data_IF_446259557646
#
_entry.id   IF_446259557646
#
_cell.length_a   1.000
_cell.length_b   1.000
_cell.length_c   1.000
_cell.angle_alpha   90.00
_cell.angle_beta   90.00
_cell.angle_gamma   90.00
#
_symmetry.space_group_name_H-M   'P 1'
#
loop_
_entity.id
_entity.type
_entity.pdbx_description
1 polymer ?
#
# COMPACT_ATOMS: atom_id res chain seq x y z
N UNK A 1 -27.55 102.62 -41.48
CA UNK A 1 -27.45 101.22 -43.02
C UNK A 1 -27.14 100.13 -42.19
N UNK A 2 -28.48 99.90 -42.00
CA UNK A 2 -28.49 97.80 -41.78
C UNK A 2 -27.29 97.22 -41.24
N UNK A 3 -27.41 96.69 -40.47
CA UNK A 3 -27.15 95.54 -39.64
C UNK A 3 -27.32 94.22 -41.02
N UNK A 4 -26.21 93.92 -41.29
CA UNK A 4 -26.20 92.04 -42.21
C UNK A 4 -26.84 91.37 -41.13
N UNK A 5 -28.33 91.19 -41.81
CA UNK A 5 -28.83 90.03 -41.00
C UNK A 5 -28.02 88.98 -41.45
N UNK A 6 -27.85 87.54 -40.47
CA UNK A 6 -27.41 86.61 -40.11
C UNK A 6 -26.97 85.97 -41.61
N UNK A 7 -26.07 85.45 -42.60
CA UNK A 7 -26.70 84.14 -43.33
C UNK A 7 -27.44 82.92 -42.99
N UNK A 8 -28.34 83.00 -42.78
CA UNK A 8 -29.09 81.91 -42.01
C UNK A 8 -29.01 80.54 -42.73
N UNK A 9 -28.81 80.03 -43.96
CA UNK A 9 -28.27 79.15 -44.99
C UNK A 9 -27.04 78.51 -44.38
N UNK A 10 -25.57 79.31 -43.96
CA UNK A 10 -24.69 79.51 -43.63
C UNK A 10 -25.02 78.55 -42.35
N UNK A 11 -25.46 79.06 -41.67
CA UNK A 11 -25.45 78.66 -40.10
C UNK A 11 -26.46 77.74 -39.89
N UNK A 12 -27.15 77.11 -40.72
CA UNK A 12 -28.22 75.90 -40.91
C UNK A 12 -27.42 74.77 -41.44
N UNK A 13 -26.46 74.88 -42.54
CA UNK A 13 -25.46 74.15 -42.85
C UNK A 13 -24.41 73.76 -42.01
N UNK A 14 -24.03 74.58 -40.89
CA UNK A 14 -22.82 74.31 -39.48
C UNK A 14 -23.20 73.49 -38.95
N UNK A 15 -24.83 73.59 -38.05
CA UNK A 15 -25.59 72.91 -37.65
C UNK A 15 -25.74 71.87 -37.92
N UNK A 16 -26.23 71.56 -38.81
CA UNK A 16 -26.53 70.53 -39.41
C UNK A 16 -25.06 69.17 -39.65
N UNK A 17 -24.03 70.31 -39.67
CA UNK A 17 -22.63 69.23 -39.38
C UNK A 17 -22.01 68.90 -38.20
N UNK A 18 -22.29 69.90 -37.38
CA UNK A 18 -22.79 69.94 -35.87
C UNK A 18 -23.53 68.77 -35.35
N UNK A 19 -24.83 68.54 -36.14
CA UNK A 19 -25.51 67.04 -35.94
C UNK A 19 -25.10 66.12 -36.15
N UNK A 20 -24.11 65.97 -36.92
CA UNK A 20 -23.78 64.65 -37.74
C UNK A 20 -22.61 64.36 -37.25
N UNK A 21 -22.06 65.42 -37.23
CA UNK A 21 -20.41 64.89 -35.92
C UNK A 21 -20.95 64.52 -34.53
N UNK A 22 -21.72 65.27 -34.01
CA UNK A 22 -22.28 64.63 -32.61
C UNK A 22 -22.72 62.77 -32.93
N UNK A 23 -23.98 62.84 -33.86
CA UNK A 23 -24.30 61.88 -34.09
C UNK A 23 -23.01 60.45 -34.21
N UNK A 24 -22.24 60.92 -35.40
CA UNK A 24 -20.53 60.14 -35.22
C UNK A 24 -20.54 59.65 -33.96
N UNK A 25 -19.90 60.66 -33.21
CA UNK A 25 -19.26 60.68 -31.93
C UNK A 25 -19.88 59.94 -31.06
N UNK A 26 -21.26 59.63 -30.79
CA UNK A 26 -22.34 59.04 -30.01
C UNK A 26 -22.01 57.34 -30.76
N UNK A 27 -22.38 57.50 -31.90
CA UNK A 27 -22.09 55.93 -32.52
C UNK A 27 -20.88 55.74 -32.14
N UNK A 28 -19.67 56.17 -32.32
CA UNK A 28 -18.33 55.45 -31.83
C UNK A 28 -18.04 55.22 -30.30
N UNK A 29 -18.50 56.15 -29.26
CA UNK A 29 -18.64 56.58 -28.05
C UNK A 29 -19.63 54.72 -27.73
N UNK A 30 -20.63 54.62 -28.09
CA UNK A 30 -21.02 53.13 -27.53
C UNK A 30 -20.83 52.08 -28.65
N UNK A 31 -20.21 51.99 -29.72
CA UNK A 31 -19.04 51.18 -29.90
C UNK A 31 -18.63 50.68 -29.38
N UNK A 32 -17.06 51.40 -28.97
CA UNK A 32 -16.48 51.52 -27.91
C UNK A 32 -16.51 51.02 -26.35
N UNK A 33 -18.28 51.10 -25.96
CA UNK A 33 -18.45 50.91 -24.62
C UNK A 33 -19.10 49.02 -24.88
N UNK A 34 -19.49 49.12 -26.07
CA UNK A 34 -19.64 47.29 -26.70
C UNK A 34 -18.67 46.55 -26.51
N UNK A 35 -17.33 47.44 -26.73
CA UNK A 35 -16.11 46.34 -27.40
C UNK A 35 -15.44 45.90 -26.12
N UNK A 36 -15.36 47.21 -24.86
CA UNK A 36 -15.13 47.23 -23.55
C UNK A 36 -15.85 46.49 -22.88
N UNK A 37 -17.59 46.49 -22.68
CA UNK A 37 -18.16 45.45 -22.42
C UNK A 37 -17.69 43.85 -22.57
N UNK A 38 -17.93 43.40 -24.15
CA UNK A 38 -17.17 42.45 -24.48
C UNK A 38 -15.39 41.88 -23.98
N UNK A 39 -15.07 42.64 -23.70
CA UNK A 39 -13.33 42.49 -23.38
C UNK A 39 -13.40 41.95 -21.79
N UNK A 40 -14.66 42.42 -20.76
CA UNK A 40 -14.60 42.48 -19.44
C UNK A 40 -15.70 40.93 -19.30
N UNK A 41 -16.39 40.59 -20.65
CA UNK A 41 -17.04 39.56 -20.44
C UNK A 41 -15.96 38.64 -20.69
N UNK A 42 -15.40 38.40 -21.56
CA UNK A 42 -14.57 37.43 -22.19
C UNK A 42 -13.16 37.84 -20.90
N UNK A 43 -12.76 38.42 -20.51
CA UNK A 43 -11.71 38.11 -19.46
C UNK A 43 -12.69 37.47 -17.81
N UNK A 44 -13.51 37.54 -17.63
CA UNK A 44 -14.41 37.28 -16.70
C UNK A 44 -14.59 35.50 -17.25
N UNK A 45 -15.31 35.02 -18.44
CA UNK A 45 -14.73 33.90 -18.83
C UNK A 45 -13.96 33.00 -18.53
N UNK A 46 -12.61 33.71 -19.16
CA UNK A 46 -11.20 32.89 -18.54
C UNK A 46 -10.71 32.68 -17.38
N UNK A 47 -11.48 33.90 -16.39
CA UNK A 47 -11.23 33.67 -14.74
C UNK A 47 -11.89 32.56 -14.51
N UNK A 48 -13.17 32.03 -14.54
CA UNK A 48 -13.97 31.24 -14.39
C UNK A 48 -13.07 30.14 -15.27
N UNK A 49 -13.37 29.98 -16.23
CA UNK A 49 -12.66 28.53 -16.83
C UNK A 49 -11.33 28.22 -16.16
N UNK A 50 -10.02 28.82 -15.92
CA UNK A 50 -8.91 28.89 -14.91
C UNK A 50 -9.67 28.40 -13.69
N UNK A 51 -10.43 29.57 -12.65
CA UNK A 51 -10.84 28.84 -11.34
C UNK A 51 -11.06 26.94 -11.53
N UNK A 52 -12.41 27.32 -12.60
CA UNK A 52 -12.94 25.39 -12.70
C UNK A 52 -11.76 24.17 -13.01
N UNK A 53 -10.83 24.82 -13.74
CA UNK A 53 -9.75 24.16 -14.42
C UNK A 53 -8.95 23.45 -13.05
N UNK A 54 -8.58 24.54 -12.16
CA UNK A 54 -7.67 24.57 -11.22
C UNK A 54 -8.18 24.17 -9.83
N UNK A 55 -9.72 23.66 -9.60
CA UNK A 55 -10.54 23.13 -8.90
C UNK A 55 -10.31 21.79 -9.48
N UNK A 56 -10.48 21.48 -11.01
CA UNK A 56 -10.63 20.10 -11.59
C UNK A 56 -8.99 19.28 -11.07
N UNK A 57 -7.82 20.37 -10.82
CA UNK A 57 -6.78 19.79 -11.10
C UNK A 57 -6.42 19.14 -9.71
N UNK A 58 -7.27 20.06 -8.58
CA UNK A 58 -7.30 20.10 -7.19
C UNK A 58 -7.66 18.54 -7.14
N UNK A 59 -9.06 18.78 -7.68
CA UNK A 59 -9.72 17.17 -7.03
C UNK A 59 -8.99 16.36 -7.76
N UNK A 60 -8.40 16.34 -8.85
CA UNK A 60 -7.78 15.17 -9.46
C UNK A 60 -6.57 14.74 -8.72
N UNK A 61 -5.76 15.46 -8.21
CA UNK A 61 -4.56 15.38 -7.28
C UNK A 61 -5.31 14.72 -6.34
N UNK A 62 -6.09 15.16 -5.13
CA UNK A 62 -6.61 14.67 -4.49
C UNK A 62 -7.15 13.09 -4.45
N UNK A 63 -8.01 13.00 -5.73
CA UNK A 63 -7.79 11.39 -5.67
C UNK A 63 -6.57 10.55 -5.91
N UNK A 64 -5.49 11.29 -6.09
CA UNK A 64 -3.87 10.24 -6.21
C UNK A 64 -2.94 10.41 -4.90
N UNK A 65 -3.64 11.26 -4.19
CA UNK A 65 -2.44 11.54 -3.05
C UNK A 65 -2.43 10.34 -1.88
N UNK A 66 -0.58 10.00 -1.35
CA UNK A 66 -1.07 8.99 -0.33
C UNK A 66 -1.86 9.30 0.43
N UNK A 67 -2.08 8.05 1.40
CA UNK A 67 -2.93 7.87 2.39
C UNK A 67 -2.14 9.06 3.56
N UNK A 68 -3.34 9.71 4.59
CA UNK A 68 -2.73 10.16 5.69
C UNK A 68 -2.43 9.26 6.64
N UNK A 69 -1.89 9.09 7.79
CA UNK A 69 -1.24 8.36 8.30
C UNK A 69 -1.52 8.95 10.03
N UNK A 70 -2.19 7.64 10.57
CA UNK A 70 -3.39 8.44 11.86
C UNK A 70 -2.77 7.09 12.96
N UNK A 71 -3.01 7.76 14.28
CA UNK A 71 -3.16 6.79 15.24
C UNK A 71 -4.19 6.03 15.79
N UNK A 72 -4.37 4.93 15.64
CA UNK A 72 -5.57 3.45 15.65
C UNK A 72 -6.00 3.55 17.22
N UNK A 73 -6.58 4.83 17.84
CA UNK A 73 -6.60 5.24 19.20
C UNK A 73 -6.96 3.77 20.20
N UNK A 74 -8.11 3.08 19.21
CA UNK A 74 -8.90 1.99 20.30
C UNK A 74 -8.01 0.63 19.69
N UNK A 75 -7.38 0.31 19.60
CA UNK A 75 -6.23 -0.73 18.93
C UNK A 75 -6.07 -1.64 19.95
N UNK A 76 -5.56 -0.91 21.62
CA UNK A 76 -5.61 -1.77 22.59
C UNK A 76 -6.83 -2.13 23.15
N UNK A 77 -8.20 -1.47 22.94
CA UNK A 77 -9.03 -2.09 23.81
C UNK A 77 -9.81 -3.00 22.75
N UNK A 78 -9.75 -3.00 21.51
CA UNK A 78 -10.10 -4.22 20.49
C UNK A 78 -9.44 -5.58 20.62
N UNK A 79 -7.86 -5.53 21.04
CA UNK A 79 -7.66 -6.38 21.45
C UNK A 79 -7.52 -6.83 22.89
N UNK A 80 -8.09 -5.92 23.83
CA UNK A 80 -8.05 -6.41 25.04
C UNK A 80 -9.88 -7.34 24.98
N UNK A 81 -10.35 -6.93 24.60
CA UNK A 81 -12.12 -7.36 24.23
C UNK A 81 -12.22 -8.86 23.68
N UNK A 82 -11.30 -9.29 22.60
CA UNK A 82 -10.73 -10.73 22.07
C UNK A 82 -9.82 -11.65 23.67
N UNK A 83 -8.95 -10.67 24.33
CA UNK A 83 -8.34 -11.83 25.20
C UNK A 83 -9.76 -12.36 26.14
N UNK A 84 -10.11 -11.14 27.09
CA UNK A 84 -11.37 -11.28 27.78
C UNK A 84 -11.94 -12.67 27.42
N UNK A 85 -12.21 -12.41 26.56
CA UNK A 85 -13.76 -13.70 25.73
C UNK A 85 -12.46 -15.08 25.69
N UNK A 86 -11.18 -14.94 25.45
CA UNK A 86 -10.60 -16.32 25.32
C UNK A 86 -10.63 -16.38 26.71
N UNK A 87 -9.73 -15.71 27.35
CA UNK A 87 -9.45 -16.01 29.18
C UNK A 87 -10.81 -16.17 29.63
N UNK A 88 -11.74 -16.34 29.65
CA UNK A 88 -12.86 -16.69 30.03
C UNK A 88 -13.74 -17.93 29.46
N UNK A 89 -13.05 -18.07 28.30
CA UNK A 89 -13.36 -19.57 28.20
C UNK A 89 -12.84 -20.84 29.02
N UNK A 90 -11.71 -20.27 29.10
CA UNK A 90 -11.00 -21.60 30.14
C UNK A 90 -9.76 -22.05 28.81
N UNK A 91 -9.50 -21.88 27.52
CA UNK A 91 -8.55 -22.45 26.67
C UNK A 91 -7.31 -22.55 27.19
N UNK A 92 -7.24 -21.19 27.66
CA UNK A 92 -5.81 -20.89 27.87
C UNK A 92 -5.46 -21.74 28.98
N UNK A 93 -5.84 -22.53 29.87
CA UNK A 93 -5.84 -23.37 30.81
C UNK A 93 -5.78 -25.19 30.43
N UNK A 94 -6.10 -25.26 29.02
CA UNK A 94 -5.93 -26.41 28.89
C UNK A 94 -4.41 -26.81 28.07
N UNK A 95 -4.14 -27.75 28.06
CA UNK A 95 -2.91 -28.25 27.41
C UNK A 95 -2.85 -28.69 26.18
N UNK A 96 -3.61 -27.79 24.92
CA UNK A 96 -3.59 -28.15 23.83
C UNK A 96 -1.88 -27.85 22.87
N UNK A 97 -0.72 -27.63 23.54
CA UNK A 97 0.36 -27.55 22.85
C UNK A 97 1.59 -27.85 22.95
N UNK A 98 2.12 -28.10 21.90
CA UNK A 98 3.31 -28.63 22.33
C UNK A 98 4.38 -28.38 23.71
N UNK A 99 5.21 -29.88 24.02
CA UNK A 99 5.76 -29.44 25.46
C UNK A 99 6.60 -28.60 25.51
N UNK A 100 7.27 -27.91 26.55
CA UNK A 100 7.81 -27.27 27.01
C UNK A 100 9.25 -27.69 26.46
N UNK A 101 9.73 -28.89 26.40
CA UNK A 101 10.98 -29.41 25.86
C UNK A 101 11.37 -29.35 24.64
N UNK A 102 10.02 -29.94 23.91
CA UNK A 102 10.15 -29.56 22.40
C UNK A 102 10.08 -27.99 21.92
N UNK A 103 9.78 -27.01 22.70
CA UNK A 103 9.49 -25.50 22.52
C UNK A 103 11.21 -25.09 22.64
N UNK A 104 11.66 -25.51 23.28
CA UNK A 104 12.87 -25.09 23.79
C UNK A 104 13.70 -25.95 22.82
N UNK A 105 13.87 -26.96 22.10
CA UNK A 105 15.18 -27.92 21.49
C UNK A 105 14.00 -26.62 19.59
N UNK A 106 13.59 -26.41 19.87
CA UNK A 106 12.73 -25.70 18.73
C UNK A 106 13.55 -23.83 18.74
N UNK A 107 13.70 -23.36 19.66
CA UNK A 107 13.84 -22.36 20.13
C UNK A 107 15.19 -22.03 20.05
N UNK A 108 16.17 -23.32 20.56
CA UNK A 108 17.58 -23.43 20.39
C UNK A 108 18.09 -23.58 18.80
N UNK A 109 17.20 -24.49 17.90
CA UNK A 109 17.35 -24.27 16.47
C UNK A 109 17.37 -22.96 15.91
N UNK A 110 16.38 -22.24 16.46
CA UNK A 110 15.85 -20.59 15.64
C UNK A 110 17.07 -19.93 16.32
N UNK A 111 17.64 -19.63 17.24
CA UNK A 111 18.89 -19.25 17.83
C UNK A 111 19.87 -19.21 17.06
N UNK A 112 20.52 -20.64 16.43
CA UNK A 112 21.41 -20.54 15.48
C UNK A 112 21.93 -20.20 14.55
N UNK A 113 20.62 -19.84 14.09
CA UNK A 113 20.69 -18.91 12.29
C UNK A 113 20.34 -17.34 12.93
N UNK A 114 21.57 -16.70 11.65
CA UNK A 114 21.73 -15.46 12.00
C UNK A 114 20.80 -14.54 11.19
N UNK A 115 20.33 -13.35 11.89
CA UNK A 115 19.59 -12.74 11.58
C UNK A 115 19.89 -11.82 10.22
N UNK A 116 20.53 -11.67 8.97
CA UNK A 116 20.95 -10.98 8.07
C UNK A 116 20.01 -10.44 7.31
N UNK A 117 18.99 -10.95 6.54
CA UNK A 117 17.93 -10.30 5.41
C UNK A 117 16.48 -10.77 6.18
N UNK A 118 15.25 -10.08 4.45
CA UNK A 118 13.80 -10.09 5.49
C UNK A 118 13.70 -11.74 4.93
N UNK A 119 14.03 -12.49 4.06
CA UNK A 119 14.17 -14.12 4.32
C UNK A 119 14.71 -14.61 5.80
N UNK A 120 15.98 -14.56 6.04
CA UNK A 120 15.66 -15.32 7.55
C UNK A 120 15.08 -14.86 8.83
N UNK A 121 14.10 -13.22 8.68
CA UNK A 121 13.51 -12.92 9.42
C UNK A 121 11.84 -13.47 8.93
N UNK A 122 11.52 -13.79 7.62
CA UNK A 122 10.25 -14.77 7.28
C UNK A 122 10.66 -16.11 8.16
N UNK A 123 11.53 -16.67 8.09
CA UNK A 123 11.95 -17.88 8.47
C UNK A 123 11.59 -17.81 9.89
N UNK A 124 12.24 -16.68 11.00
CA UNK A 124 12.45 -16.95 12.04
C UNK A 124 10.61 -16.30 12.59
N UNK A 125 9.99 -15.97 12.11
CA UNK A 125 8.05 -15.35 12.43
C UNK A 125 7.78 -16.52 11.82
N UNK A 126 8.11 -17.22 11.01
CA UNK A 126 6.50 -18.82 10.78
C UNK A 126 7.16 -19.43 11.86
N UNK A 127 8.63 -19.55 12.62
CA UNK A 127 8.51 -20.99 13.60
C UNK A 127 7.90 -19.78 14.78
N UNK A 128 8.47 -19.01 15.04
CA UNK A 128 7.94 -18.30 16.50
C UNK A 128 6.96 -17.86 16.43
N UNK A 129 5.35 -17.14 15.42
CA UNK A 129 4.72 -16.58 15.69
C UNK A 129 3.53 -17.70 15.08
N UNK A 130 3.75 -17.00 13.46
CA UNK A 130 2.81 -17.83 12.51
C UNK A 130 2.05 -18.69 12.70
N UNK A 131 3.11 -19.98 13.31
CA UNK A 131 2.58 -21.61 13.23
C UNK A 131 1.99 -21.15 14.50
N UNK A 132 2.47 -20.99 15.28
CA UNK A 132 1.69 -20.84 16.95
C UNK A 132 0.59 -20.33 16.45
N UNK A 133 0.62 -19.18 16.05
CA UNK A 133 -0.70 -18.14 15.91
C UNK A 133 -2.08 -19.90 15.20
N UNK A 134 -1.51 -20.17 14.24
CA UNK A 134 -2.18 -21.32 13.02
C UNK A 134 -2.40 -22.33 14.13
N UNK A 135 -1.86 -22.81 14.33
CA UNK A 135 -2.34 -23.52 15.52
C UNK A 135 -3.01 -23.43 16.69
N UNK A 136 -3.17 -22.45 17.32
CA UNK A 136 -4.17 -21.78 18.21
C UNK A 136 -5.23 -21.62 17.62
N UNK A 137 -5.32 -21.05 16.50
CA UNK A 137 -7.00 -20.76 15.79
C UNK A 137 -7.59 -22.10 15.56
N UNK A 138 -6.69 -23.39 15.07
CA UNK A 138 -7.16 -24.44 14.96
C UNK A 138 -7.16 -25.18 16.01
N UNK A 139 -6.91 -25.02 17.43
CA UNK A 139 -7.63 -25.03 18.56
C UNK A 139 -9.12 -24.68 18.64
N UNK A 140 -9.21 -23.24 18.85
CA UNK A 140 -10.20 -22.40 19.05
C UNK A 140 -11.11 -22.47 17.98
N UNK A 141 -10.87 -23.08 16.37
CA UNK A 141 -12.16 -23.82 15.75
C UNK A 141 -12.59 -25.21 15.51
N UNK A 142 -11.76 -25.94 16.67
CA UNK A 142 -12.52 -27.30 17.51
C UNK A 142 -13.34 -27.12 18.32
N UNK A 143 -13.48 -26.01 19.20
CA UNK A 143 -14.02 -25.57 19.65
C UNK A 143 -15.77 -24.90 19.49
N UNK A 144 -16.80 -25.34 19.90
CA UNK A 144 -18.03 -24.66 18.88
C UNK A 144 -18.48 -23.95 19.44
N UNK A 145 -18.19 -23.52 20.88
CA UNK A 145 -18.40 -21.98 21.53
C UNK A 145 -17.25 -20.91 20.54
N UNK A 146 -16.67 -21.42 21.12
CA UNK A 146 -14.92 -20.46 20.26
C UNK A 146 -15.55 -20.03 18.98
N UNK A 147 -15.56 -21.14 18.53
CA UNK A 147 -16.00 -20.59 17.12
C UNK A 147 -16.94 -19.94 16.47
N UNK A 148 -18.05 -20.13 17.16
CA UNK A 148 -18.91 -19.15 17.17
C UNK A 148 -18.65 -17.73 17.45
N UNK A 149 -18.37 -17.77 18.53
CA UNK A 149 -17.76 -16.42 19.25
C UNK A 149 -16.94 -15.65 18.17
N UNK A 150 -16.21 -16.43 17.81
CA UNK A 150 -15.14 -15.34 16.68
C UNK A 150 -15.66 -15.69 15.23
N UNK A 151 -16.40 -16.14 14.69
CA UNK A 151 -16.71 -16.25 13.75
C UNK A 151 -16.01 -17.45 12.52
N UNK A 152 -15.19 -17.91 13.28
CA UNK A 152 -14.09 -19.42 12.82
C UNK A 152 -15.06 -19.73 11.57
N UNK A 153 -14.43 -20.00 10.29
CA UNK A 153 -15.03 -20.77 9.47
C UNK A 153 -13.95 -21.86 8.88
N UNK A 154 -13.08 -21.64 9.53
CA UNK A 154 -11.96 -23.13 8.95
C UNK A 154 -10.34 -22.48 9.85
N UNK A 155 -9.40 -22.71 9.17
CA UNK A 155 -7.81 -22.76 9.14
C UNK A 155 -7.21 -21.64 9.05
N UNK A 156 -6.00 -20.53 9.44
CA UNK A 156 -5.15 -19.58 9.10
C UNK A 156 -3.88 -20.40 8.56
N UNK A 157 -3.29 -19.56 7.53
CA UNK A 157 -2.42 -19.78 7.14
C UNK A 157 -1.44 -18.93 6.47
N UNK A 158 -0.44 -19.09 6.83
CA UNK A 158 0.20 -17.75 6.55
C UNK A 158 1.42 -18.07 4.86
N UNK A 159 1.09 -17.57 3.38
CA UNK A 159 1.52 -17.99 2.31
C UNK A 159 1.97 -16.53 1.99
N UNK A 160 3.32 -17.12 0.69
CA UNK A 160 3.93 -16.54 -0.24
C UNK A 160 3.09 -15.95 -1.28
N UNK A 161 2.17 -16.90 -1.88
CA UNK A 161 2.01 -17.16 -3.31
C UNK A 161 -0.01 -16.37 -3.69
N UNK A 162 0.25 -15.04 -3.63
CA UNK A 162 -0.87 -14.12 -4.27
C UNK A 162 -1.28 -14.96 -5.36
N UNK A 163 -0.99 -15.74 -6.18
CA UNK A 163 -1.72 -16.76 -6.73
C UNK A 163 -2.51 -17.67 -6.37
N UNK A 164 -2.78 -17.93 -5.40
CA UNK A 164 -3.61 -18.50 -4.28
C UNK A 164 -4.72 -17.79 -4.19
N UNK A 165 -4.99 -16.41 -4.07
CA UNK A 165 -5.81 -15.38 -4.34
C UNK A 165 -7.10 -14.86 -5.14
N UNK A 166 -6.47 -15.49 -6.65
CA UNK A 166 -6.90 -14.70 -8.09
C UNK A 166 -7.64 -16.23 -8.29
N UNK A 167 -8.96 -15.46 -8.74
CA UNK A 167 -10.01 -16.59 -9.63
C UNK A 167 -8.86 -16.89 -10.93
N UNK A 168 -7.86 -16.50 -11.43
CA UNK A 168 -7.32 -16.73 -12.94
C UNK A 168 -6.04 -17.78 -12.46
N UNK A 169 -5.84 -18.02 -11.23
CA UNK A 169 -5.45 -19.24 -10.90
C UNK A 169 -5.62 -20.99 -11.55
N UNK A 170 -7.10 -20.66 -11.68
CA UNK A 170 -7.83 -21.89 -12.03
C UNK A 170 -8.44 -21.94 -13.68
N UNK A 171 -7.27 -20.74 -14.66
CA UNK A 171 -6.65 -21.02 -15.90
C UNK A 171 -5.41 -21.41 -15.64
N UNK A 172 -4.68 -21.11 -15.04
CA UNK A 172 -3.24 -21.49 -14.63
C UNK A 172 -3.15 -22.81 -14.57
N UNK A 173 -4.23 -23.33 -13.64
CA UNK A 173 -4.19 -24.86 -13.35
C UNK A 173 -4.55 -25.56 -14.47
N UNK A 174 -5.39 -25.53 -15.08
CA UNK A 174 -6.48 -26.02 -16.44
C UNK A 174 -5.09 -25.69 -17.35
N UNK A 175 -4.07 -25.00 -17.68
CA UNK A 175 -3.16 -25.27 -18.52
C UNK A 175 -2.14 -25.50 -18.24
N UNK A 176 -1.62 -26.21 -17.11
CA UNK A 176 -0.52 -26.88 -16.60
C UNK A 176 -0.94 -28.16 -16.82
N UNK A 177 -2.33 -28.64 -16.39
CA UNK A 177 -3.21 -30.26 -16.27
C UNK A 177 -3.04 -30.39 -17.95
N UNK A 178 -2.45 -29.18 -18.85
CA UNK A 178 -2.67 -30.04 -20.42
C UNK A 178 -1.12 -30.07 -21.47
N UNK A 179 -0.08 -30.10 -20.52
CA UNK A 179 1.24 -29.84 -20.40
C UNK A 179 1.96 -30.86 -19.27
N UNK A 180 1.61 -32.79 -19.38
CA UNK A 180 2.66 -33.45 -19.85
C UNK A 180 2.27 -35.47 -20.63
N UNK A 181 2.69 -35.18 -21.58
CA UNK A 181 2.94 -36.21 -22.01
C UNK A 181 3.83 -36.45 -23.65
N UNK A 182 4.98 -36.26 -23.52
CA UNK A 182 5.93 -35.97 -25.03
C UNK A 182 7.25 -36.06 -24.96
N UNK A 183 7.96 -36.83 -24.35
CA UNK A 183 9.04 -37.03 -25.01
C UNK A 183 10.18 -36.01 -25.77
N UNK A 184 10.94 -35.64 -24.80
CA UNK A 184 12.58 -34.67 -25.54
C UNK A 184 12.87 -34.08 -24.90
N UNK A 185 14.41 -34.51 -24.02
CA UNK A 185 15.05 -33.99 -23.45
C UNK A 185 15.60 -32.62 -24.96
N UNK A 186 14.86 -31.63 -25.03
CA UNK A 186 15.57 -30.76 -26.01
C UNK A 186 16.59 -29.75 -24.91
N UNK A 187 17.72 -30.22 -25.07
CA UNK A 187 18.74 -28.73 -25.17
C UNK A 187 18.33 -27.53 -25.19
N UNK A 188 18.96 -26.47 -24.25
CA UNK A 188 19.12 -24.94 -25.24
C UNK A 188 19.76 -24.73 -26.30
N UNK A 189 19.10 -24.03 -26.59
CA UNK A 189 19.94 -23.71 -28.77
C UNK A 189 21.13 -22.77 -28.18
N UNK A 190 21.57 -22.48 -26.90
CA UNK A 190 22.79 -22.02 -26.25
C UNK A 190 23.96 -22.57 -26.03
N UNK A 191 23.12 -23.67 -25.68
CA UNK A 191 24.41 -24.39 -24.95
C UNK A 191 25.33 -25.37 -26.71
N UNK A 192 24.10 -25.33 -27.84
CA UNK A 192 24.72 -25.95 -28.66
C UNK A 192 25.70 -24.67 -29.65
N UNK A 193 25.18 -23.73 -29.67
CA UNK A 193 25.99 -22.65 -30.03
C UNK A 193 27.46 -22.12 -29.45
N UNK A 194 27.77 -23.42 -28.27
CA UNK A 194 29.00 -22.92 -27.73
C UNK A 194 29.84 -23.96 -27.75
N UNK A 195 29.11 -25.28 -28.84
CA UNK A 195 30.32 -26.15 -28.83
C UNK A 195 30.07 -25.82 -30.10
N UNK A 196 29.67 -24.96 -31.31
CA UNK A 196 30.42 -25.42 -32.30
C UNK A 196 31.36 -24.26 -32.57
N UNK A 197 31.84 -23.33 -31.61
CA UNK A 197 32.73 -22.54 -31.76
C UNK A 197 33.96 -23.19 -30.80
N UNK A 198 34.35 -24.07 -30.78
CA UNK A 198 35.97 -24.63 -30.61
C UNK A 198 36.23 -25.48 -31.90
N UNK A 199 36.39 -25.30 -33.02
CA UNK A 199 36.88 -25.75 -33.94
C UNK A 199 37.09 -24.81 -35.31
N UNK A 200 38.67 -24.63 -35.75
CA UNK A 200 39.26 -23.97 -36.74
C UNK A 200 38.99 -22.39 -36.79
N UNK A 201 40.43 -21.71 -36.45
CA UNK A 201 41.16 -20.53 -36.90
C UNK A 201 41.46 -20.43 -38.49
N UNK A 202 42.25 -19.17 -38.75
CA UNK A 202 42.02 -18.15 -38.54
C UNK A 202 41.56 -17.39 -40.03
N UNK A 203 40.73 -16.38 -39.69
CA UNK A 203 41.43 -15.09 -40.73
C UNK A 203 39.86 -14.19 -40.55
N UNK A 204 40.83 -12.83 -40.27
CA UNK A 204 40.27 -11.98 -40.55
C UNK A 204 40.58 -10.89 -41.81
N UNK A 205 40.20 -9.43 -42.33
CA UNK A 205 38.56 -8.99 -41.63
C UNK A 205 38.24 -8.39 -43.10
N UNK A 206 37.20 -7.73 -42.53
CA UNK A 206 36.86 -6.68 -43.22
C UNK A 206 35.06 -6.09 -43.29
N UNK A 207 34.54 -5.54 -42.27
CA UNK A 207 33.24 -4.96 -42.61
C UNK A 207 32.07 -4.73 -41.43
N UNK A 208 32.68 -3.06 -41.62
CA UNK A 208 31.86 -1.86 -40.87
C UNK A 208 30.05 -2.45 -40.41
N UNK A 209 30.22 -1.85 -38.77
CA UNK A 209 28.78 -2.09 -37.82
C UNK A 209 27.60 -0.99 -38.63
N UNK A 210 26.65 -1.49 -38.62
CA UNK A 210 24.69 -0.68 -38.71
C UNK A 210 23.88 -1.74 -38.07
N UNK A 211 23.92 -1.58 -36.63
CA UNK A 211 22.94 -2.25 -35.78
C UNK A 211 22.11 -1.54 -35.87
N UNK A 212 20.60 -2.05 -36.92
CA UNK A 212 18.96 -1.31 -36.84
C UNK A 212 18.70 -1.86 -35.78
N UNK A 213 17.89 -0.93 -34.75
CA UNK A 213 16.99 -1.35 -33.50
C UNK A 213 15.44 -1.78 -34.54
N UNK A 214 15.23 -3.20 -34.34
CA UNK A 214 14.39 -3.90 -34.34
C UNK A 214 13.52 -4.72 -33.40
N UNK A 215 12.55 -3.70 -32.57
CA UNK A 215 11.82 -4.16 -31.28
C UNK A 215 11.46 -5.73 -30.82
N UNK A 216 11.86 -6.23 -29.66
CA UNK A 216 11.47 -7.25 -28.99
C UNK A 216 10.65 -7.07 -28.12
N UNK A 217 9.38 -7.36 -28.19
CA UNK A 217 8.59 -7.23 -27.08
C UNK A 217 8.64 -8.38 -26.48
N UNK A 218 9.93 -8.83 -25.46
CA UNK A 218 9.62 -9.58 -24.71
C UNK A 218 8.08 -9.34 -23.88
N UNK A 219 7.01 -10.41 -23.61
CA UNK A 219 5.99 -11.03 -22.90
C UNK A 219 7.28 -11.17 -21.86
N UNK A 220 7.47 -10.30 -21.24
CA UNK A 220 8.82 -10.29 -19.64
C UNK A 220 6.56 -11.05 -18.72
N UNK A 221 6.40 -12.22 -18.92
CA UNK A 221 5.71 -12.48 -17.43
C UNK A 221 6.29 -11.42 -16.34
N UNK A 222 4.42 -11.48 -15.64
CA UNK A 222 4.93 -10.01 -15.17
C UNK A 222 5.48 -10.20 -13.34
N UNK A 223 6.74 -9.89 -13.31
CA UNK A 223 7.24 -9.64 -11.83
C UNK A 223 6.73 -8.76 -11.15
N UNK A 224 5.56 -8.76 -10.81
CA UNK A 224 4.63 -7.92 -9.99
C UNK A 224 5.19 -8.12 -8.43
N UNK A 225 6.00 -7.01 -7.96
CA UNK A 225 6.07 -6.92 -6.92
C UNK A 225 4.83 -7.25 -5.96
N UNK A 226 5.12 -7.80 -5.22
CA UNK A 226 4.62 -8.74 -4.07
C UNK A 226 4.69 -8.66 -2.58
N UNK A 227 3.55 -8.70 -1.81
CA UNK A 227 4.15 -8.78 -0.28
C UNK A 227 4.84 -10.02 0.06
N UNK A 228 5.43 -9.80 1.40
CA UNK A 228 6.37 -10.62 1.46
C UNK A 228 5.28 -12.32 1.95
N UNK A 229 4.31 -11.91 2.77
CA UNK A 229 3.24 -13.08 3.36
C UNK A 229 2.13 -11.81 3.07
N UNK A 230 0.93 -13.39 3.60
CA UNK A 230 -0.77 -13.13 2.97
C UNK A 230 -0.83 -14.19 4.43
N UNK A 231 -1.60 -13.85 5.30
CA UNK A 231 -2.51 -14.23 6.19
C UNK A 231 -3.62 -14.10 5.41
N UNK A 232 -3.92 -16.15 5.50
CA UNK A 232 -5.15 -16.85 4.37
C UNK A 232 -6.43 -17.31 5.30
N UNK A 233 -7.25 -16.97 5.43
CA UNK A 233 -8.38 -17.80 5.53
C UNK A 233 -8.82 -19.15 4.94
N UNK A 234 -9.02 -19.97 5.04
CA UNK A 234 -9.28 -20.92 4.67
C UNK A 234 -10.96 -21.61 5.29
N UNK A 235 -11.71 -20.99 4.68
CA UNK A 235 -12.96 -21.49 4.66
C UNK A 235 -14.00 -23.08 4.40
N UNK A 236 -13.26 -23.26 3.50
CA UNK A 236 -13.21 -24.58 3.11
C UNK A 236 -12.44 -25.87 3.24
N UNK A 237 -13.32 -27.26 3.58
CA UNK A 237 -12.31 -28.22 3.35
C UNK A 237 -11.23 -28.50 1.82
N UNK A 238 -11.78 -27.91 1.20
CA UNK A 238 -11.06 -27.88 -0.17
C UNK A 238 -10.05 -27.06 0.09
N UNK A 239 -8.96 -27.69 -0.69
CA UNK A 239 -8.04 -25.97 -1.37
C UNK A 239 -8.10 -25.10 -2.28
N UNK A 240 -9.40 -25.19 -2.75
CA UNK A 240 -9.66 -24.02 -4.17
C UNK A 240 -9.54 -22.57 -3.20
N UNK A 241 -9.31 -21.98 -4.33
CA UNK A 241 -9.08 -20.34 -4.18
C UNK A 241 -10.48 -20.12 -3.84
N UNK A 242 -11.77 -20.44 -4.23
CA UNK A 242 -13.19 -20.08 -3.93
C UNK A 242 -13.06 -19.88 -2.39
N UNK A 243 -12.47 -21.03 -1.32
CA UNK A 243 -12.36 -21.10 -0.02
C UNK A 243 -11.40 -20.22 0.70
N UNK A 244 -10.79 -19.44 0.06
CA UNK A 244 -9.99 -18.42 0.68
C UNK A 244 -10.34 -17.11 0.39
N UNK A 245 -9.83 -16.36 1.57
CA UNK A 245 -10.00 -15.16 2.10
C UNK A 245 -8.84 -14.78 2.73
N UNK A 246 -8.06 -13.25 1.90
CA UNK A 246 -7.13 -13.14 2.75
C UNK A 246 -7.38 -12.13 3.91
N UNK A 247 -7.07 -12.29 4.97
CA UNK A 247 -7.21 -11.58 6.50
C UNK A 247 -6.36 -10.25 6.20
N UNK A 248 -5.01 -10.55 6.40
CA UNK A 248 -4.59 -9.93 6.28
C UNK A 248 -2.73 -9.83 5.19
N UNK A 249 -2.20 -8.67 5.00
CA UNK A 249 -0.96 -8.69 4.55
C UNK A 249 0.19 -8.29 5.48
N UNK A 250 1.44 -8.86 5.37
CA UNK A 250 2.52 -9.08 6.52
C UNK A 250 3.50 -8.90 5.65
N UNK A 251 4.66 -7.57 5.70
CA UNK A 251 5.67 -7.39 5.28
C UNK A 251 6.92 -7.03 6.16
N UNK A 252 7.80 -7.84 5.65
CA UNK A 252 8.69 -8.19 6.34
C UNK A 252 10.52 -7.08 5.96
N UNK A 253 10.78 -6.16 7.03
CA UNK A 253 11.66 -5.33 7.07
C UNK A 253 12.91 -6.02 7.77
N UNK A 254 14.30 -6.19 7.27
CA UNK A 254 15.12 -6.38 8.01
C UNK A 254 15.72 -5.28 9.10
N UNK A 255 15.88 -6.11 10.30
CA UNK A 255 15.96 -4.99 12.03
C UNK A 255 17.32 -3.93 11.44
N UNK A 256 18.21 -4.45 10.57
CA UNK A 256 19.36 -3.54 10.31
C UNK A 256 18.74 -2.23 9.18
N UNK A 257 17.70 -2.81 8.24
CA UNK A 257 17.36 -1.80 7.49
C UNK A 257 16.24 -0.85 7.74
N UNK A 258 15.41 -1.27 9.47
CA UNK A 258 14.69 -0.55 9.47
C UNK A 258 14.52 -0.76 11.44
N UNK A 259 15.65 -0.50 11.71
CA UNK A 259 15.83 -0.41 13.44
C UNK A 259 14.97 0.49 14.39
N UNK A 260 14.71 0.10 15.17
CA UNK A 260 13.96 0.44 16.07
C UNK A 260 13.95 2.14 16.67
N UNK A 261 15.27 2.10 16.85
CA UNK A 261 15.49 3.65 16.91
C UNK A 261 14.32 4.84 15.92
N UNK A 262 14.55 4.07 14.91
CA UNK A 262 14.34 5.11 13.27
C UNK A 262 12.53 5.06 13.37
N UNK A 263 12.12 3.72 13.76
CA UNK A 263 10.43 3.69 13.78
C UNK A 263 10.04 4.20 15.26
N UNK A 264 10.84 4.80 16.31
CA UNK A 264 10.67 5.80 17.30
C UNK A 264 10.61 7.53 17.21
N UNK A 265 11.80 7.38 15.96
CA UNK A 265 11.76 8.84 15.62
C UNK A 265 10.93 9.13 14.75
N UNK A 266 10.51 8.41 13.68
CA UNK A 266 10.02 8.40 12.54
C UNK A 266 8.35 8.13 12.22
N UNK A 267 7.56 7.15 13.20
CA UNK A 267 6.65 6.70 13.17
C UNK A 267 5.74 7.39 13.70
N UNK A 268 4.48 8.44 13.14
CA UNK A 268 3.87 9.77 13.85
C UNK A 268 2.66 9.84 13.10
N UNK A 269 1.66 10.81 13.13
CA UNK A 269 0.80 11.34 12.53
C UNK A 269 0.81 12.22 11.44
N UNK A 270 1.55 11.82 9.91
CA UNK A 270 1.40 12.71 8.89
C UNK A 270 0.72 12.28 7.66
N UNK A 271 1.33 13.25 6.92
CA UNK A 271 0.56 13.16 5.55
C UNK A 271 1.92 13.07 4.84
N UNK A 272 1.43 11.18 4.19
CA UNK A 272 2.14 10.72 3.53
C UNK A 272 3.18 11.86 1.77
N UNK A 273 2.28 12.23 1.33
CA UNK A 273 2.38 13.11 0.28
C UNK A 273 3.59 13.85 0.52
N UNK A 274 4.05 14.81 2.05
CA UNK A 274 4.35 15.70 2.31
C UNK A 274 5.51 15.23 2.78
N UNK A 275 5.79 13.74 3.07
CA UNK A 275 6.91 13.46 3.86
C UNK A 275 7.59 12.87 2.45
N UNK A 276 7.09 12.58 1.94
CA UNK A 276 7.79 12.21 0.33
C UNK A 276 8.73 13.01 -0.18
N UNK A 277 8.78 14.01 -0.12
CA UNK A 277 9.66 15.15 -0.73
C UNK A 277 11.06 15.04 -0.05
N UNK A 278 12.01 15.19 -1.03
CA UNK A 278 13.31 15.62 -0.58
C UNK A 278 13.33 17.14 0.04
N UNK A 279 14.18 17.56 0.28
CA UNK A 279 14.32 19.32 0.80
C UNK A 279 15.69 19.33 1.20
N UNK A 280 16.87 20.35 0.36
CA UNK A 280 17.87 20.17 0.74
C UNK A 280 18.51 20.41 2.44
N UNK A 281 17.69 21.11 3.02
CA UNK A 281 18.08 21.49 4.54
C UNK A 281 17.27 20.44 5.58
N UNK A 282 17.17 19.16 5.13
CA UNK A 282 16.82 17.71 6.12
C UNK A 282 17.36 17.39 6.87
N UNK A 283 16.01 17.63 8.45
CA UNK A 283 17.03 17.30 9.71
C UNK A 283 17.09 15.56 9.51
N UNK A 284 17.91 14.55 10.59
CA UNK A 284 17.90 13.50 10.70
C UNK A 284 16.69 12.60 10.61
N UNK A 285 15.54 13.55 11.85
CA UNK A 285 14.16 12.99 11.62
C UNK A 285 13.28 12.69 10.75
N UNK A 286 13.64 13.98 9.99
CA UNK A 286 12.76 14.20 8.32
C UNK A 286 13.59 12.48 7.59
N UNK A 287 14.36 12.48 7.52
CA UNK A 287 14.80 11.01 7.10
C UNK A 287 14.16 9.55 7.38
N UNK A 288 13.87 9.77 8.90
CA UNK A 288 13.56 8.66 9.57
C UNK A 288 11.96 8.96 9.50
N UNK A 289 11.06 9.71 9.35
CA UNK A 289 9.91 9.61 8.96
C UNK A 289 9.97 9.63 7.50
N UNK A 290 10.65 9.76 5.96
CA UNK A 290 10.46 9.04 5.17
C UNK A 290 10.64 8.13 4.76
N UNK A 291 11.60 7.37 5.40
CA UNK A 291 11.96 5.83 5.17
C UNK A 291 11.05 4.98 6.06
N UNK A 292 9.83 5.24 7.27
CA UNK A 292 9.04 4.91 8.02
C UNK A 292 7.89 4.74 6.80
N UNK A 293 7.44 6.37 6.10
CA UNK A 293 6.59 6.39 5.82
C UNK A 293 6.43 5.59 4.22
N UNK A 294 7.73 5.27 3.34
CA UNK A 294 8.06 4.54 2.16
C UNK A 294 7.82 2.87 2.83
N UNK A 295 7.88 2.44 4.24
CA UNK A 295 8.10 1.11 4.27
C UNK A 295 6.38 0.92 4.21
N UNK A 296 5.20 2.01 5.05
CA UNK A 296 4.49 1.82 5.65
C UNK A 296 3.05 2.34 3.74
N UNK A 297 3.70 3.29 2.98
CA UNK A 297 3.41 3.17 1.75
C UNK A 297 3.27 1.72 0.98
N UNK A 298 4.35 0.85 0.76
CA UNK A 298 4.75 -0.27 0.50
C UNK A 298 3.58 -0.93 0.83
N UNK A 299 3.57 -1.57 2.21
CA UNK A 299 2.42 -2.08 2.89
C UNK A 299 0.73 -1.96 2.30
N UNK A 300 0.47 -0.60 2.56
CA UNK A 300 -1.09 -0.47 2.20
C UNK A 300 -0.76 -0.42 0.34
N UNK A 301 0.20 -0.09 -0.39
CA UNK A 301 0.07 -0.14 -1.65
C UNK A 301 -0.41 -1.56 -2.24
N UNK A 302 -0.13 -2.90 -1.28
CA UNK A 302 -0.64 -4.22 -1.30
C UNK A 302 -1.63 -4.52 -1.11
N UNK A 303 -2.78 -3.87 0.46
CA UNK A 303 -3.40 -3.70 0.90
C UNK A 303 -4.37 -3.53 0.29
N UNK A 304 -4.62 -2.43 -0.58
CA UNK A 304 -5.56 -1.82 -1.81
C UNK A 304 -5.18 -2.92 -2.69
N UNK A 305 -4.35 -3.12 -3.55
CA UNK A 305 -4.36 -3.91 -4.91
C UNK A 305 -4.92 -5.42 -4.13
N UNK A 306 -5.09 -6.04 -2.96
CA UNK A 306 -5.65 -7.16 -2.65
C UNK A 306 -7.07 -6.68 -2.31
N UNK A 307 -7.19 -5.80 -1.85
CA UNK A 307 -8.53 -5.56 -1.35
C UNK A 307 -8.86 -5.49 0.17
N UNK A 308 -7.68 -5.53 0.88
CA UNK A 308 -7.93 -6.07 2.43
C UNK A 308 -7.63 -4.56 3.44
N UNK A 309 -8.54 -4.62 4.49
CA UNK A 309 -8.19 -3.32 5.66
C UNK A 309 -7.07 -3.75 6.18
N UNK A 310 -6.72 -4.75 6.26
CA UNK A 310 -5.80 -4.77 8.03
C UNK A 310 -4.37 -5.07 6.91
N UNK A 311 -3.43 -5.04 7.72
CA UNK A 311 -2.12 -4.95 7.21
C UNK A 311 -0.91 -4.73 8.84
N UNK A 312 0.32 -5.50 8.04
CA UNK A 312 1.24 -5.50 9.42
C UNK A 312 2.74 -5.41 8.83
N UNK A 313 3.87 -4.45 9.47
CA UNK A 313 4.94 -4.24 9.27
C UNK A 313 5.52 -5.13 10.18
N UNK A 314 6.47 -6.28 10.30
CA UNK A 314 7.43 -6.52 11.25
C UNK A 314 8.83 -6.40 10.59
N UNK A 315 9.37 -6.41 11.84
CA UNK A 315 11.18 -5.84 11.84
C UNK A 315 12.02 -7.00 13.06
N UNK A 316 10.74 -8.12 13.52
CA UNK A 316 10.98 -8.81 14.20
C UNK A 316 11.05 -8.72 15.37
N UNK A 317 11.90 -7.09 15.77
CA UNK A 317 11.63 -6.72 17.09
C UNK A 317 10.21 -5.40 17.32
N UNK A 318 9.75 -5.45 16.45
CA UNK A 318 8.55 -4.71 16.49
C UNK A 318 7.37 -5.07 15.23
N UNK A 319 5.85 -4.43 15.50
CA UNK A 319 4.86 -4.76 14.88
C UNK A 319 4.14 -3.31 14.61
N UNK A 320 3.94 -2.98 13.13
CA UNK A 320 3.60 -1.69 13.27
C UNK A 320 2.08 -2.29 12.31
N UNK A 321 1.17 -2.54 12.86
CA UNK A 321 0.05 -3.21 12.60
C UNK A 321 -1.03 -1.91 11.54
N UNK A 322 -1.76 -1.92 10.68
CA UNK A 322 -2.11 -1.41 9.82
C UNK A 322 -3.75 -1.37 9.68
N UNK A 323 -4.13 -0.21 9.78
CA UNK A 323 -5.97 -0.66 8.83
C UNK A 323 -6.12 0.49 8.36
N UNK A 324 -6.62 0.12 7.12
CA UNK A 324 -7.58 1.46 6.06
C UNK A 324 -8.53 1.86 6.92
N UNK A 325 -8.53 2.93 7.17
CA UNK A 325 -9.45 3.70 8.00
C UNK A 325 -11.09 3.85 7.14
N UNK A 326 -11.87 4.32 7.53
CA UNK A 326 -13.21 4.60 6.54
C UNK A 326 -13.27 5.53 5.54
N UNK A 327 -12.58 6.58 5.98
CA UNK A 327 -11.57 6.91 4.65
C UNK A 327 -10.77 6.17 3.67
N UNK A 328 -10.61 5.46 2.84
CA UNK A 328 -9.70 4.71 2.03
C UNK A 328 -8.27 5.99 2.18
N UNK A 329 -8.15 7.21 2.44
CA UNK A 329 -7.09 8.20 2.35
C UNK A 329 -6.55 8.26 3.90
N UNK A 330 -7.32 7.78 4.61
CA UNK A 330 -6.62 7.26 6.07
C UNK A 330 -6.08 5.81 6.52
N UNK A 331 -4.48 5.56 7.04
CA UNK A 331 -3.91 4.57 6.66
C UNK A 331 -3.81 4.80 8.69
N UNK A 332 -4.38 4.12 9.51
CA UNK A 332 -4.65 3.55 10.97
C UNK A 332 -3.36 2.90 11.66
N UNK A 333 -2.34 3.22 12.42
CA UNK A 333 -1.51 2.43 12.83
C UNK A 333 -1.14 2.35 13.93
N UNK A 334 -0.92 1.09 14.58
CA UNK A 334 -0.56 1.39 15.69
C UNK A 334 1.01 0.17 16.13
N UNK A 335 1.80 0.72 16.69
CA UNK A 335 2.62 0.06 17.30
C UNK A 335 2.92 -0.30 18.47
N UNK A 336 3.58 -2.21 18.16
CA UNK A 336 3.78 -2.87 19.12
C UNK A 336 5.29 -3.14 18.95
N UNK A 337 5.86 -3.32 20.38
CA UNK A 337 7.16 -3.34 20.49
C UNK A 337 7.22 -5.06 21.74
N UNK A 338 7.22 -6.01 21.47
CA UNK A 338 6.16 -7.19 22.64
C UNK A 338 7.48 -7.56 23.42
N UNK A 339 8.80 -7.14 23.04
CA UNK A 339 9.99 -7.55 24.21
C UNK A 339 9.80 -6.55 25.43
N UNK A 340 9.28 -5.08 25.19
CA UNK A 340 9.26 -3.97 26.12
C UNK A 340 7.93 -4.28 26.55
N UNK A 341 6.61 -4.19 25.65
CA UNK A 341 5.17 -4.53 26.02
C UNK A 341 5.38 -4.72 27.29
N UNK A 342 5.86 -6.72 27.36
CA UNK A 342 5.54 -7.65 27.97
C UNK A 342 6.09 -7.27 29.29
N UNK A 343 7.52 -7.20 29.40
CA UNK A 343 8.67 -7.26 30.25
C UNK A 343 9.31 -8.06 30.58
N UNK A 344 9.88 -8.57 31.14
CA UNK A 344 10.72 -9.68 31.74
C UNK A 344 9.89 -11.16 31.76
N UNK A 345 8.36 -11.50 32.25
CA UNK A 345 7.62 -12.38 32.43
C UNK A 345 5.82 -11.75 32.15
N UNK A 346 5.15 -12.51 31.56
CA UNK A 346 4.15 -12.49 31.03
C UNK A 346 3.16 -12.47 32.47
N UNK A 347 3.54 -12.25 34.08
CA UNK A 347 2.68 -12.53 35.02
C UNK A 347 1.62 -13.81 34.87
N UNK A 348 1.52 -14.39 34.02
CA UNK A 348 0.46 -15.35 34.11
C UNK A 348 0.88 -16.56 34.70
N UNK A 349 0.01 -17.34 35.35
CA UNK A 349 0.19 -18.34 36.17
C UNK A 349 -1.70 -19.02 36.14
N UNK A 350 -1.25 -20.26 35.51
CA UNK A 350 -2.72 -21.02 35.50
C UNK A 350 -3.69 -21.00 36.84
N UNK A 351 -4.70 -20.73 36.62
CA UNK A 351 -5.05 -20.68 38.05
C UNK A 351 -5.33 -19.44 39.14
N UNK A 352 -4.51 -18.55 38.39
CA UNK A 352 -4.41 -17.27 39.45
C UNK A 352 -5.32 -16.48 39.05
N UNK A 353 -5.68 -15.40 39.73
CA UNK A 353 -6.07 -14.10 39.61
C UNK A 353 -5.55 -13.35 39.30
N UNK A 354 -4.11 -13.44 39.50
CA UNK A 354 -2.87 -12.38 38.76
C UNK A 354 -2.76 -11.57 37.99
N UNK A 355 -2.61 -10.38 37.44
CA UNK A 355 -2.47 -9.86 36.47
C UNK A 355 -1.57 -10.71 35.49
N UNK A 356 -2.31 -10.93 33.94
CA UNK A 356 -1.67 -11.19 32.94
C UNK A 356 -1.32 -10.18 31.30
N UNK A 357 -0.12 -10.61 31.32
CA UNK A 357 -0.09 -9.84 29.92
C UNK A 357 0.91 -11.31 29.03
N UNK A 358 -0.26 -11.95 28.48
CA UNK A 358 0.02 -13.09 28.00
C UNK A 358 -0.70 -12.14 26.30
N UNK A 359 -1.35 -11.61 26.26
CA UNK A 359 -1.68 -10.40 25.45
C UNK A 359 -0.74 -9.51 24.75
N UNK A 360 -0.20 -8.86 25.58
CA UNK A 360 1.23 -7.99 24.85
C UNK A 360 2.30 -9.12 24.20
N UNK A 361 2.26 -10.08 24.37
CA UNK A 361 3.36 -11.33 23.52
C UNK A 361 3.26 -11.23 21.64
N UNK A 362 4.18 -11.68 21.32
CA UNK A 362 4.24 -11.25 19.84
C UNK A 362 3.39 -12.29 19.09
N UNK A 363 3.21 -13.37 19.91
CA UNK A 363 1.97 -14.29 19.54
C UNK A 363 0.42 -13.93 19.79
N UNK A 364 0.55 -13.68 21.58
CA UNK A 364 -0.73 -12.84 21.63
C UNK A 364 -1.53 -11.95 21.13
N UNK A 365 -0.52 -10.70 20.33
CA UNK A 365 -0.83 -9.56 19.78
C UNK A 365 -1.55 -10.34 18.22
N UNK A 366 -0.42 -10.73 17.25
CA UNK A 366 -0.71 -11.97 16.17
C UNK A 366 -2.31 -12.40 16.33
N UNK A 367 -2.33 -13.31 17.54
CA UNK A 367 -3.43 -13.94 17.31
C UNK A 367 -4.80 -12.93 17.44
N UNK A 368 -4.42 -11.86 18.56
CA UNK A 368 -6.19 -10.79 18.76
C UNK A 368 -6.07 -9.93 17.29
N UNK A 369 -4.66 -9.86 16.20
CA UNK A 369 -5.34 -9.23 15.64
C UNK A 369 -5.60 -10.00 14.50
N UNK A 370 -5.39 -11.52 14.39
CA UNK A 370 -6.38 -12.78 13.48
C UNK A 370 -7.66 -12.83 13.52
N UNK A 371 -8.19 -12.57 14.50
CA UNK A 371 -9.42 -13.05 15.12
C UNK A 371 -10.43 -12.15 14.59
#
# INVERSE_FOLDING_TARGET
MVEGSPDYKALYLEEQRRREAAENAQKEAEAAREEEQHRREEEQRRREEAEQAQERAVEKTRKTALPELALWADFLAQQATIWDDLMESGFASERHFTSLHTLEETGEAVRRRMMSSELDLNVFQRHTVEDQVSLIIQGLHSDRRLRRKFGLQGSVNFENHANTLSPESQLEEGMEQLTVSGTGRRQSPRLQAKAKAKGTGPSDPTGTAVAEEAGRKSTAGSSRPRADQFCVYNTGTTRSAQDRIAAFILEYKAPHKLPLGYIYEGLGEMELEEVVQCHEDETVRDRFRRLVAAVITQAFSYMVRIGVEYGCVCTGEAYIFLRVGDDPRTVNYFLSVPKGDVGETTGWTAGSESGNRLHLTAVGQMLAFTL
#
